data_IF_646555836124
#
_entry.id   IF_646555836124
#
_cell.length_a   1.000
_cell.length_b   1.000
_cell.length_c   1.000
_cell.angle_alpha   90.00
_cell.angle_beta   90.00
_cell.angle_gamma   90.00
#
_symmetry.space_group_name_H-M   'P 1'
#
loop_
_entity.id
_entity.type
_entity.pdbx_description
1 polymer ?
#
# COMPACT_ATOMS: atom_id res chain seq x y z
N UNK A 1 0.66 7.10 -22.72
CA UNK A 1 -0.67 8.03 -22.62
C UNK A 1 0.25 9.43 -23.04
N UNK A 2 -0.50 10.28 -23.40
CA UNK A 2 0.10 12.06 -23.63
C UNK A 2 -0.03 12.33 -22.16
N UNK A 3 0.43 13.72 -22.16
CA UNK A 3 1.15 14.20 -20.77
C UNK A 3 -0.33 14.64 -19.93
N UNK A 4 -1.09 15.25 -20.95
CA UNK A 4 -2.15 15.18 -20.56
C UNK A 4 -3.18 14.22 -19.60
N UNK A 5 -3.35 13.00 -20.70
CA UNK A 5 -3.72 12.18 -19.66
C UNK A 5 -3.27 11.72 -18.79
N UNK A 6 -1.74 11.52 -18.33
CA UNK A 6 -0.83 11.45 -17.47
C UNK A 6 -1.50 12.63 -16.20
N UNK A 7 -1.33 13.60 -16.31
CA UNK A 7 -1.40 14.56 -15.66
C UNK A 7 -3.24 14.32 -14.53
N UNK A 8 -3.76 13.85 -15.91
CA UNK A 8 -5.76 13.64 -15.03
C UNK A 8 -5.43 11.83 -14.59
N UNK A 9 -4.70 11.20 -14.79
CA UNK A 9 -4.56 9.68 -14.43
C UNK A 9 -4.02 10.44 -12.69
N UNK A 10 -2.99 11.08 -12.52
CA UNK A 10 -1.87 11.35 -11.13
C UNK A 10 -3.04 12.20 -10.09
N UNK A 11 -3.80 12.74 -11.28
CA UNK A 11 -4.83 14.12 -10.19
C UNK A 11 -6.06 13.32 -9.76
N UNK A 12 -6.31 11.90 -10.21
CA UNK A 12 -7.15 11.16 -10.26
C UNK A 12 -6.99 10.31 -8.42
N UNK A 13 -5.91 9.50 -8.91
CA UNK A 13 -5.47 8.82 -8.26
C UNK A 13 -5.26 9.45 -6.61
N UNK A 14 -4.70 10.59 -7.02
CA UNK A 14 -4.16 11.73 -5.64
C UNK A 14 -5.03 12.05 -5.03
N UNK A 15 -6.59 12.05 -5.54
CA UNK A 15 -7.65 12.43 -4.89
C UNK A 15 -8.24 11.66 -3.95
N UNK A 16 -8.17 10.03 -5.05
CA UNK A 16 -8.87 9.12 -4.57
C UNK A 16 -7.62 8.18 -3.30
N UNK A 17 -6.72 8.66 -3.32
CA UNK A 17 -5.52 8.42 -2.31
C UNK A 17 -5.77 9.08 -0.84
N UNK A 18 -5.63 10.54 -1.01
CA UNK A 18 -6.28 11.91 0.18
C UNK A 18 -7.25 11.43 0.33
N UNK A 19 -8.21 11.17 -0.03
CA UNK A 19 -9.88 10.72 0.07
C UNK A 19 -9.64 9.48 0.73
N UNK A 20 -9.57 8.54 0.52
CA UNK A 20 -9.51 7.03 1.53
C UNK A 20 -8.85 6.98 2.63
N UNK A 21 -7.34 7.67 2.97
CA UNK A 21 -6.83 7.96 3.79
C UNK A 21 -7.60 8.89 5.29
N UNK A 22 -7.98 9.77 4.79
CA UNK A 22 -9.13 10.71 5.31
C UNK A 22 -10.36 10.74 5.58
N UNK A 23 -11.23 9.16 4.97
CA UNK A 23 -12.47 8.87 4.91
C UNK A 23 -12.50 7.42 5.12
N UNK A 24 -11.50 6.59 5.57
CA UNK A 24 -11.49 5.30 5.04
C UNK A 24 -10.78 4.58 6.21
N UNK A 25 -9.26 4.34 5.97
CA UNK A 25 -8.06 3.98 6.52
C UNK A 25 -7.22 4.27 5.79
N UNK A 26 -6.01 5.22 6.42
CA UNK A 26 -4.88 5.16 5.80
C UNK A 26 -3.51 3.48 5.42
N UNK A 27 -4.52 2.58 5.80
CA UNK A 27 -3.92 1.24 5.79
C UNK A 27 -3.73 0.89 4.36
N UNK A 28 -4.98 1.22 3.65
CA UNK A 28 -5.32 1.06 2.41
C UNK A 28 -4.64 1.53 1.09
N UNK A 29 -3.42 2.58 1.55
CA UNK A 29 -2.76 3.11 0.35
C UNK A 29 -2.18 2.35 -0.46
N UNK A 30 -1.73 1.28 0.08
CA UNK A 30 -0.77 0.41 -0.76
C UNK A 30 -2.16 -0.36 -1.56
N UNK A 31 -3.65 -0.66 -1.07
CA UNK A 31 -4.74 -1.01 -2.22
C UNK A 31 -4.85 0.21 -3.56
N UNK A 32 -4.54 1.40 -2.88
CA UNK A 32 -4.82 2.47 -3.72
C UNK A 32 -3.89 2.53 -5.29
N UNK A 33 -2.52 2.04 -4.68
CA UNK A 33 -1.67 2.64 -5.38
C UNK A 33 -1.91 1.00 -6.39
N UNK A 34 -2.50 -0.03 -6.16
CA UNK A 34 -2.84 -1.08 -6.78
C UNK A 34 -4.11 -1.14 -7.68
N UNK A 35 -4.90 -0.47 -7.48
CA UNK A 35 -5.86 0.15 -7.92
C UNK A 35 -5.55 0.75 -9.58
N UNK A 36 -4.63 2.06 -9.13
CA UNK A 36 -3.91 2.85 -10.41
C UNK A 36 -2.82 1.96 -11.54
N UNK A 37 -2.14 1.16 -10.85
CA UNK A 37 -1.51 0.22 -11.57
C UNK A 37 -2.57 -0.58 -12.36
N UNK A 38 -3.57 -0.92 -11.73
CA UNK A 38 -4.31 -2.07 -12.57
C UNK A 38 -5.24 -1.22 -13.67
N UNK A 39 -5.95 0.75 -13.46
CA UNK A 39 -6.23 0.88 -14.04
C UNK A 39 -5.74 1.90 -15.31
N UNK A 40 -4.33 1.77 -15.07
CA UNK A 40 -3.33 2.07 -16.64
C UNK A 40 -3.10 0.76 -17.83
N UNK A 41 -3.25 -0.56 -16.93
CA UNK A 41 -3.67 -1.58 -17.65
C UNK A 41 -4.55 -2.15 -18.23
N UNK A 42 -5.47 -1.87 -18.10
CA UNK A 42 -7.20 -1.67 -18.57
C UNK A 42 -7.09 -1.02 -19.70
N UNK A 43 -6.16 0.44 -19.50
CA UNK A 43 -6.27 1.31 -20.60
C UNK A 43 -5.57 0.99 -21.53
N UNK A 44 -4.57 0.09 -21.27
CA UNK A 44 -3.78 -0.27 -22.60
C UNK A 44 -4.60 -1.51 -23.20
N UNK A 45 -5.19 -2.19 -22.14
CA UNK A 45 -5.73 -3.43 -22.81
C UNK A 45 -6.97 -2.96 -23.67
N UNK A 46 -7.42 -2.11 -23.23
CA UNK A 46 -8.53 -1.21 -24.23
C UNK A 46 -8.14 -0.75 -25.67
N UNK A 47 -7.05 -0.11 -25.23
CA UNK A 47 -6.52 0.68 -26.54
C UNK A 47 -6.18 -0.55 -27.75
N UNK A 48 -5.20 -1.37 -27.13
CA UNK A 48 -5.29 -2.68 -27.48
C UNK A 48 -6.16 -3.15 -28.69
N UNK A 49 -7.63 -3.58 -27.92
CA UNK A 49 -8.45 -4.24 -28.18
C UNK A 49 -9.63 -3.47 -28.90
N UNK A 50 -9.55 -1.91 -28.98
CA UNK A 50 -10.09 -1.08 -30.22
C UNK A 50 -9.33 -1.45 -31.25
N UNK A 51 -7.85 -1.36 -31.08
CA UNK A 51 -7.11 -0.87 -32.65
C UNK A 51 -6.95 -2.77 -32.86
N UNK A 52 -7.24 -3.41 -32.80
CA UNK A 52 -7.28 -4.55 -33.01
C UNK A 52 -8.80 -4.64 -33.73
N UNK A 53 -9.96 -4.18 -33.37
CA UNK A 53 -11.15 -4.21 -34.09
C UNK A 53 -10.89 -3.46 -35.24
N UNK A 54 -10.58 -2.42 -34.88
CA UNK A 54 -10.61 -1.47 -35.98
C UNK A 54 -9.84 -1.21 -37.31
N UNK A 55 -8.06 -1.87 -36.79
CA UNK A 55 -7.66 -2.38 -38.09
C UNK A 55 -6.34 -3.50 -37.50
N UNK A 56 -6.88 -5.20 -38.22
CA UNK A 56 -6.33 -5.94 -37.57
C UNK A 56 -4.84 -6.04 -38.01
N UNK A 57 -4.48 -5.73 -39.51
CA UNK A 57 -3.63 -5.66 -40.21
C UNK A 57 -2.05 -4.92 -40.31
N UNK A 58 -2.62 -3.87 -39.01
CA UNK A 58 -1.22 -2.58 -39.34
C UNK A 58 -0.18 -2.84 -37.98
N UNK A 59 0.65 -2.70 -38.42
CA UNK A 59 1.62 -2.84 -36.93
C UNK A 59 2.09 -1.28 -37.09
N UNK A 60 1.64 -0.57 -36.35
CA UNK A 60 1.88 0.43 -35.35
C UNK A 60 2.78 0.79 -34.87
N UNK A 61 3.97 1.32 -34.71
CA UNK A 61 5.21 1.27 -33.99
C UNK A 61 4.82 1.82 -32.66
N UNK A 62 4.09 2.18 -32.30
CA UNK A 62 3.46 3.08 -30.83
C UNK A 62 1.85 2.88 -31.08
N UNK A 63 1.72 2.29 -29.56
CA UNK A 63 -0.07 2.79 -29.20
C UNK A 63 -0.53 3.55 -28.53
N UNK A 64 -0.93 4.58 -29.30
CA UNK A 64 -1.15 5.28 -27.66
C UNK A 64 -2.79 5.22 -27.45
N UNK A 65 -3.02 5.28 -26.24
CA UNK A 65 -3.90 5.23 -25.30
C UNK A 65 -4.96 6.63 -26.15
N UNK A 66 -5.98 5.98 -26.22
CA UNK A 66 -7.00 7.61 -26.53
C UNK A 66 -7.83 7.84 -25.13
N UNK A 67 -8.36 8.90 -25.51
CA UNK A 67 -9.07 9.45 -24.01
C UNK A 67 -10.58 8.62 -23.58
N UNK A 68 -10.81 7.99 -24.21
CA UNK A 68 -11.98 7.44 -24.16
C UNK A 68 -11.62 6.02 -23.42
N UNK A 69 -10.36 5.06 -23.89
CA UNK A 69 -9.81 4.15 -23.30
C UNK A 69 -9.41 4.53 -22.12
N UNK A 70 -8.60 5.74 -21.21
CA UNK A 70 -8.98 6.12 -20.33
C UNK A 70 -10.28 6.68 -19.81
N UNK A 71 -10.64 7.26 -19.54
CA UNK A 71 -11.73 7.11 -19.51
C UNK A 71 -12.80 5.68 -18.77
N UNK A 72 -12.93 5.14 -19.94
CA UNK A 72 -13.53 3.53 -19.22
C UNK A 72 -12.98 3.06 -18.43
N UNK A 73 -11.05 2.87 -18.24
CA UNK A 73 -10.46 2.19 -17.54
C UNK A 73 -11.02 3.31 -15.88
N UNK A 74 -10.82 4.39 -15.90
CA UNK A 74 -11.03 5.24 -14.56
C UNK A 74 -12.24 4.52 -14.18
N UNK A 75 -13.67 5.07 -15.02
CA UNK A 75 -15.05 4.50 -14.64
C UNK A 75 -15.19 3.35 -14.14
N UNK A 76 -14.46 2.29 -14.37
CA UNK A 76 -14.16 0.81 -14.07
C UNK A 76 -13.84 0.93 -12.72
N UNK A 77 -12.37 1.53 -12.68
CA UNK A 77 -11.92 1.20 -11.34
C UNK A 77 -12.62 2.17 -10.17
N UNK A 78 -13.46 2.97 -10.36
CA UNK A 78 -13.99 3.97 -9.30
C UNK A 78 -15.01 2.62 -8.79
N UNK A 79 -15.63 2.32 -9.87
CA UNK A 79 -16.38 1.15 -9.05
C UNK A 79 -15.89 0.44 -8.37
N UNK A 80 -14.60 -0.22 -9.20
CA UNK A 80 -14.17 -1.00 -8.06
C UNK A 80 -13.50 -0.57 -6.55
N UNK A 81 -13.37 0.59 -6.65
CA UNK A 81 -12.59 1.13 -5.26
C UNK A 81 -13.91 1.17 -4.51
N UNK A 82 -15.09 1.93 -4.57
CA UNK A 82 -16.40 1.68 -4.10
C UNK A 82 -16.45 0.53 -3.09
N UNK A 83 -16.96 -0.56 -4.35
CA UNK A 83 -16.79 -2.22 -3.49
C UNK A 83 -15.94 -2.42 -2.88
N UNK A 84 -14.69 -2.42 -3.12
CA UNK A 84 -13.39 -2.49 -1.83
C UNK A 84 -13.73 -1.99 -0.82
N UNK A 85 -13.87 -0.76 -1.22
CA UNK A 85 -14.01 -0.11 0.39
C UNK A 85 -15.04 -0.66 1.41
N UNK A 86 -16.54 -1.00 0.62
CA UNK A 86 -17.44 -1.33 1.38
C UNK A 86 -17.33 -3.25 2.11
N UNK A 87 -16.33 -3.67 0.77
CA UNK A 87 -15.37 -4.95 1.52
C UNK A 87 -15.11 -4.64 2.71
N UNK A 88 -13.79 -3.56 2.61
CA UNK A 88 -13.22 -3.59 3.74
C UNK A 88 -13.74 -3.34 5.37
N UNK A 89 -15.33 -2.34 5.04
CA UNK A 89 -15.95 -1.77 6.10
C UNK A 89 -16.76 -3.30 6.18
N UNK A 90 -17.19 -3.91 5.83
CA UNK A 90 -17.38 -5.35 6.15
C UNK A 90 -16.83 -6.02 6.50
N UNK A 91 -15.72 -6.11 6.45
CA UNK A 91 -14.55 -6.88 7.02
C UNK A 91 -14.06 -6.27 8.33
N UNK A 92 -14.05 -5.12 8.67
CA UNK A 92 -14.07 -4.60 9.77
C UNK A 92 -14.43 -5.21 10.54
N UNK A 93 -16.16 -4.67 10.47
CA UNK A 93 -17.00 -5.10 11.66
C UNK A 93 -17.83 -6.72 11.68
N UNK A 94 -17.73 -7.57 10.59
CA UNK A 94 -18.27 -8.53 10.94
C UNK A 94 -16.55 -9.78 10.53
N UNK A 95 -16.02 -9.15 9.79
CA UNK A 95 -14.42 -10.19 9.68
C UNK A 95 -14.17 -10.85 10.90
N UNK A 96 -13.67 -11.74 10.93
CA UNK A 96 -12.84 -12.82 11.69
C UNK A 96 -11.65 -11.81 12.19
N UNK A 97 -11.54 -10.96 12.99
CA UNK A 97 -10.33 -10.40 13.94
C UNK A 97 -9.29 -11.69 13.65
N UNK A 98 -8.52 -11.02 12.57
CA UNK A 98 -7.12 -11.80 12.27
C UNK A 98 -6.91 -12.12 13.81
N UNK A 99 -6.34 -13.72 14.48
CA UNK A 99 -6.08 -13.88 15.72
C UNK A 99 -4.76 -12.74 16.22
N UNK A 100 -4.59 -12.01 17.12
CA UNK A 100 -3.82 -11.25 17.63
C UNK A 100 -2.77 -11.60 17.69
N UNK A 101 -1.91 -12.56 16.90
CA UNK A 101 -0.57 -12.68 16.68
C UNK A 101 0.13 -12.06 15.36
N UNK A 102 -0.62 -10.77 15.45
CA UNK A 102 0.54 -9.91 14.10
C UNK A 102 1.73 -9.42 15.53
N UNK A 103 2.65 -9.88 15.65
CA UNK A 103 3.76 -9.54 16.37
C UNK A 103 3.88 -7.95 15.95
N UNK A 104 3.48 -7.19 16.78
CA UNK A 104 3.69 -5.74 15.84
C UNK A 104 4.90 -5.51 16.14
N UNK A 105 5.96 -5.27 14.35
CA UNK A 105 7.64 -5.38 15.12
C UNK A 105 7.90 -3.88 14.76
N UNK A 106 8.32 -4.02 15.80
CA UNK A 106 9.26 -2.38 17.12
C UNK A 106 9.66 -1.64 15.46
N UNK A 107 8.97 -0.11 16.09
CA UNK A 107 9.16 0.88 15.43
C UNK A 107 10.77 1.30 15.42
N UNK A 108 11.34 2.12 14.20
CA UNK A 108 12.79 2.63 14.26
C UNK A 108 12.88 3.64 15.69
N UNK A 109 12.22 4.32 15.71
CA UNK A 109 12.79 4.66 17.49
C UNK A 109 12.64 3.35 18.28
N UNK A 110 11.52 2.69 18.75
CA UNK A 110 12.05 1.43 19.62
C UNK A 110 13.34 1.09 19.50
N UNK A 111 13.48 0.67 18.06
CA UNK A 111 15.07 0.00 17.97
C UNK A 111 16.40 0.47 18.08
N UNK A 112 16.31 1.76 17.51
CA UNK A 112 17.25 2.86 18.44
C UNK A 112 17.13 2.89 19.77
N UNK A 113 15.97 3.35 20.69
CA UNK A 113 16.13 3.25 22.18
C UNK A 113 16.76 1.61 22.49
N UNK A 114 16.63 0.51 22.05
CA UNK A 114 17.05 -0.11 22.43
C UNK A 114 18.79 -0.69 22.41
N UNK A 115 19.07 0.07 20.87
CA UNK A 115 20.83 -0.02 20.98
C UNK A 115 20.84 1.19 21.95
N UNK A 116 20.61 2.37 22.44
CA UNK A 116 21.12 3.24 23.07
C UNK A 116 21.27 2.54 24.74
N UNK A 117 20.21 1.65 25.30
CA UNK A 117 20.21 1.53 26.28
C UNK A 117 21.09 0.31 26.61
N UNK A 118 21.28 -0.38 25.70
CA UNK A 118 22.21 -1.65 25.75
C UNK A 118 23.62 -0.47 25.82
N UNK A 119 24.06 0.21 25.19
CA UNK A 119 25.46 1.03 25.14
C UNK A 119 25.58 1.39 26.56
N UNK A 120 24.65 1.51 27.39
CA UNK A 120 24.24 2.20 28.36
C UNK A 120 24.34 1.28 29.78
N UNK A 121 24.65 -0.23 29.06
CA UNK A 121 24.65 -1.18 30.12
C UNK A 121 23.53 -1.74 30.55
N UNK A 122 22.33 -1.04 30.34
CA UNK A 122 21.20 -2.13 30.72
C UNK A 122 21.00 -3.48 30.61
N UNK A 123 20.57 -4.14 31.16
CA UNK A 123 19.67 -5.55 31.04
C UNK A 123 18.82 -5.80 30.10
N UNK A 124 18.22 -6.47 29.03
CA UNK A 124 17.58 -6.76 28.41
C UNK A 124 15.98 -7.07 29.08
N UNK A 125 16.17 -7.37 30.07
CA UNK A 125 14.35 -7.14 31.26
C UNK A 125 14.25 -5.78 31.47
N UNK A 126 15.50 -4.94 31.91
CA UNK A 126 14.78 -3.35 31.52
C UNK A 126 14.78 -3.15 30.60
N UNK A 127 15.55 -3.18 29.25
CA UNK A 127 15.61 -2.47 28.02
C UNK A 127 13.59 -2.75 27.87
N UNK A 128 13.41 -3.95 27.86
CA UNK A 128 11.99 -4.30 27.81
C UNK A 128 11.08 -3.71 28.54
N UNK A 129 11.18 -3.52 29.58
CA UNK A 129 9.91 -2.97 30.84
C UNK A 129 10.61 -1.18 30.28
N UNK A 130 10.93 -0.29 29.67
CA UNK A 130 11.34 0.84 29.23
C UNK A 130 10.64 0.86 27.70
N UNK A 131 11.16 0.25 26.97
CA UNK A 131 10.87 0.42 25.39
C UNK A 131 9.61 0.20 25.57
N UNK A 132 8.81 -1.72 25.49
CA UNK A 132 7.80 -2.27 25.42
C UNK A 132 6.83 -1.85 26.70
N UNK A 133 7.10 -1.89 27.99
CA UNK A 133 6.09 -1.85 29.23
C UNK A 133 6.05 -2.99 29.36
N UNK A 134 7.01 -4.08 29.15
CA UNK A 134 6.85 -5.53 29.26
C UNK A 134 7.85 -6.25 29.01
N UNK A 135 8.56 -5.92 30.82
CA UNK A 135 9.71 -7.24 30.81
C UNK A 135 10.04 -8.49 30.19
N UNK A 136 8.76 -9.47 29.50
CA UNK A 136 8.79 -10.29 29.17
C UNK A 136 8.97 -10.29 27.78
N UNK A 137 9.31 -9.29 27.36
CA UNK A 137 9.62 -8.97 25.71
C UNK A 137 11.34 -8.38 25.56
N UNK A 138 12.17 -9.26 26.85
CA UNK A 138 13.35 -9.29 26.14
C UNK A 138 13.97 -10.24 25.19
N UNK A 139 13.24 -11.21 24.76
CA UNK A 139 13.35 -12.26 23.37
C UNK A 139 13.42 -10.92 22.23
N UNK A 140 12.42 -10.12 22.49
CA UNK A 140 12.42 -8.89 21.22
C UNK A 140 13.44 -8.05 21.54
N UNK A 141 13.99 -7.76 21.98
CA UNK A 141 15.12 -6.58 22.24
C UNK A 141 16.09 -7.72 22.08
N UNK A 142 16.40 -8.67 22.24
CA UNK A 142 17.59 -9.46 22.24
C UNK A 142 17.56 -9.52 20.36
N UNK A 143 16.64 -9.86 19.47
CA UNK A 143 16.63 -9.85 18.54
C UNK A 143 16.95 -8.80 17.48
N UNK A 144 16.29 -7.57 18.13
CA UNK A 144 16.71 -6.24 17.63
C UNK A 144 17.92 -5.73 18.20
N UNK A 145 18.71 -6.35 19.11
CA UNK A 145 19.99 -5.77 19.22
C UNK A 145 21.34 -6.41 18.39
N UNK A 146 20.95 -7.87 17.74
CA UNK A 146 21.44 -8.72 16.79
C UNK A 146 21.47 -8.17 15.50
N UNK A 147 20.62 -7.06 15.00
CA UNK A 147 20.46 -6.63 13.96
C UNK A 147 21.57 -5.87 13.92
N UNK A 148 22.09 -4.81 14.90
CA UNK A 148 23.21 -4.10 15.41
C UNK A 148 24.19 -4.95 15.61
N UNK A 149 24.75 -6.26 15.71
CA UNK A 149 25.48 -6.84 15.70
C UNK A 149 25.71 -6.76 17.58
N UNK A 150 24.95 -6.36 18.25
CA UNK A 150 25.57 -6.37 19.81
C UNK A 150 24.31 -7.74 20.52
N UNK A 151 25.49 -8.73 20.94
CA UNK A 151 25.10 -10.01 21.52
C UNK A 151 24.51 -9.58 23.20
#
# INVERSE_FOLDING_TARGET
MTEQQEALFNRHFKYVKDWTREHVSPDLDGSVNRIAVMAYRIAMILTIVRRFEANPQLPAPALTCTDTDLQSALAIMDVLSYNAIDVYKYLQKYGLKRAANQKQEPTDDERTLCYRYKQQGMSLRKIAAEVFGNVNAHTKVKRILKDFGLE
#
